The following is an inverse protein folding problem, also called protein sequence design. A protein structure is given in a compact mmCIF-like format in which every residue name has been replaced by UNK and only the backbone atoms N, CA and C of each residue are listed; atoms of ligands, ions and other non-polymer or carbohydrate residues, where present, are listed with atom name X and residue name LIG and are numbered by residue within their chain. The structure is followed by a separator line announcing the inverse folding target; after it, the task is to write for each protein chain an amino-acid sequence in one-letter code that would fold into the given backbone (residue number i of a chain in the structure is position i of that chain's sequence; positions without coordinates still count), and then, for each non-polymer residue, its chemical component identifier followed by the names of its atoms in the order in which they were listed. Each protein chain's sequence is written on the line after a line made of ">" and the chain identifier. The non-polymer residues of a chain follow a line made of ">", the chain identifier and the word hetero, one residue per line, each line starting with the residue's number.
data_IF_328132068437
#
_entry.id   IF_328132068437
#
_cell.length_a   1.000
_cell.length_b   1.000
_cell.length_c   1.000
_cell.angle_alpha   90.00
_cell.angle_beta   90.00
_cell.angle_gamma   90.00
#
_symmetry.space_group_name_H-M   'P 1'
#
loop_
_entity.id
_entity.type
_entity.pdbx_description
1 polymer ?
#
# COMPACT_ATOMS: atom_id res chain seq x y z
N UNK A 1 42.62 2.87 3.51
CA UNK A 1 42.53 1.13 3.08
C UNK A 1 41.96 1.32 1.38
N UNK A 2 42.86 1.49 0.33
CA UNK A 2 42.57 1.62 -1.23
C UNK A 2 41.47 0.77 -1.18
N UNK A 3 40.13 1.14 -1.83
CA UNK A 3 38.57 0.74 -2.66
C UNK A 3 39.45 -0.41 -3.51
N UNK A 4 39.48 -1.49 -3.29
CA UNK A 4 39.94 -2.88 -4.98
C UNK A 4 38.85 -2.34 -5.74
N UNK A 5 39.14 -1.84 -6.64
CA UNK A 5 38.30 -1.68 -7.96
C UNK A 5 37.88 -3.30 -8.28
N UNK A 6 36.61 -3.47 -8.07
CA UNK A 6 35.82 -4.83 -9.05
C UNK A 6 36.09 -5.27 -10.09
N UNK A 7 36.63 -5.75 -10.51
CA UNK A 7 37.43 -6.35 -11.94
C UNK A 7 36.23 -6.47 -12.35
N UNK A 8 36.23 -5.88 -13.60
CA UNK A 8 34.97 -5.85 -14.39
C UNK A 8 35.64 -6.14 -15.72
N UNK A 9 36.32 -7.56 -15.79
CA UNK A 9 36.64 -8.13 -17.08
C UNK A 9 35.28 -8.74 -17.91
N UNK A 10 35.82 -9.59 -19.14
CA UNK A 10 34.77 -9.95 -20.22
C UNK A 10 34.19 -11.22 -19.60
N UNK A 11 35.40 -12.14 -18.80
CA UNK A 11 35.08 -13.77 -18.57
C UNK A 11 34.17 -13.35 -17.04
N UNK A 12 34.04 -11.98 -15.92
CA UNK A 12 33.28 -11.91 -14.83
C UNK A 12 31.82 -11.84 -15.40
N UNK A 13 31.54 -10.60 -16.34
CA UNK A 13 30.53 -10.87 -17.22
C UNK A 13 29.78 -11.99 -17.65
N UNK A 14 30.88 -12.54 -18.17
CA UNK A 14 29.64 -13.95 -19.00
C UNK A 14 29.53 -15.36 -17.41
N UNK A 15 30.22 -14.68 -16.54
CA UNK A 15 29.99 -16.47 -15.44
C UNK A 15 28.84 -15.17 -14.55
N UNK A 16 28.24 -14.59 -14.42
CA UNK A 16 27.37 -13.84 -13.38
C UNK A 16 25.97 -13.88 -14.85
N UNK A 17 26.43 -13.82 -16.21
CA UNK A 17 25.36 -14.25 -16.91
C UNK A 17 24.87 -15.12 -17.13
N UNK A 18 25.67 -16.78 -16.95
CA UNK A 18 25.51 -17.53 -16.82
C UNK A 18 24.32 -18.18 -15.38
N UNK A 19 25.30 -17.53 -14.19
CA UNK A 19 24.88 -17.32 -12.80
C UNK A 19 23.45 -16.84 -12.87
N UNK A 20 23.01 -15.70 -13.55
CA UNK A 20 21.82 -15.10 -13.92
C UNK A 20 20.43 -16.18 -14.31
N UNK A 21 21.13 -17.04 -15.34
CA UNK A 21 20.61 -17.69 -16.65
C UNK A 21 19.70 -18.67 -15.89
N UNK A 22 21.02 -19.00 -14.72
CA UNK A 22 20.31 -20.81 -14.21
C UNK A 22 19.74 -20.52 -13.15
N UNK A 23 19.59 -18.91 -12.30
CA UNK A 23 18.82 -18.67 -11.48
C UNK A 23 17.51 -18.43 -11.89
N UNK A 24 17.44 -18.01 -12.93
CA UNK A 24 15.75 -18.08 -13.24
C UNK A 24 14.84 -19.08 -14.49
N UNK A 25 16.08 -20.18 -14.63
CA UNK A 25 15.63 -21.83 -15.25
C UNK A 25 15.10 -22.22 -14.00
N UNK A 26 15.72 -21.88 -12.56
CA UNK A 26 14.86 -22.91 -11.82
C UNK A 26 14.10 -21.94 -11.21
N UNK A 27 13.78 -20.30 -11.25
CA UNK A 27 12.39 -19.71 -10.84
C UNK A 27 11.18 -20.67 -11.58
N UNK A 28 11.43 -20.67 -13.14
CA UNK A 28 10.59 -20.82 -14.57
C UNK A 28 10.46 -22.32 -13.57
N UNK A 29 11.14 -23.30 -13.13
CA UNK A 29 10.78 -25.02 -13.35
C UNK A 29 9.70 -25.17 -11.70
N UNK A 30 10.38 -24.04 -10.83
CA UNK A 30 9.14 -23.72 -9.95
C UNK A 30 7.96 -23.39 -9.99
N UNK A 31 7.67 -22.67 -10.60
CA UNK A 31 6.57 -21.67 -10.72
C UNK A 31 5.56 -22.91 -11.50
N UNK A 32 6.41 -23.57 -12.77
CA UNK A 32 5.28 -24.38 -12.84
C UNK A 32 5.06 -25.75 -12.33
N UNK A 33 5.98 -25.98 -11.13
CA UNK A 33 5.48 -26.78 -10.48
C UNK A 33 4.47 -26.42 -9.46
N UNK A 34 4.46 -25.19 -8.67
CA UNK A 34 3.45 -24.82 -7.92
C UNK A 34 2.31 -24.48 -8.85
N UNK A 35 1.76 -24.61 -10.24
CA UNK A 35 1.26 -24.19 -10.69
C UNK A 35 0.65 -25.82 -11.19
N UNK A 36 0.80 -26.70 -10.95
CA UNK A 36 0.84 -27.53 -11.60
C UNK A 36 1.08 -28.75 -12.89
N UNK A 37 2.04 -27.57 -13.38
CA UNK A 37 2.18 -27.91 -14.76
C UNK A 37 3.91 -28.71 -14.90
N UNK A 38 4.30 -29.44 -14.07
CA UNK A 38 5.17 -30.04 -13.97
C UNK A 38 5.76 -30.91 -15.17
N UNK A 39 4.86 -31.46 -15.37
CA UNK A 39 4.62 -32.60 -16.70
C UNK A 39 5.52 -31.63 -17.75
N UNK A 40 5.50 -30.55 -18.12
CA UNK A 40 5.25 -30.04 -18.86
C UNK A 40 7.22 -29.49 -19.05
N UNK A 41 7.83 -29.44 -18.05
CA UNK A 41 8.88 -29.37 -17.63
C UNK A 41 9.80 -30.29 -18.75
N UNK A 42 9.99 -32.17 -19.12
CA UNK A 42 10.58 -32.33 -20.20
C UNK A 42 10.26 -31.73 -21.04
N UNK A 43 9.49 -31.32 -21.64
CA UNK A 43 9.75 -30.62 -22.96
C UNK A 43 10.05 -28.99 -23.05
N UNK A 44 10.45 -28.33 -22.26
CA UNK A 44 11.52 -27.79 -22.15
C UNK A 44 12.59 -27.43 -22.40
N UNK A 45 12.89 -27.34 -23.74
CA UNK A 45 14.73 -27.39 -24.08
C UNK A 45 15.32 -25.94 -23.86
N UNK A 46 16.48 -26.37 -24.09
CA UNK A 46 17.96 -25.01 -23.62
C UNK A 46 17.47 -23.90 -24.23
N UNK A 47 16.80 -24.07 -25.65
CA UNK A 47 16.78 -22.81 -26.47
C UNK A 47 15.18 -22.13 -26.35
N UNK A 48 14.02 -23.12 -26.09
CA UNK A 48 12.97 -22.20 -25.04
C UNK A 48 13.58 -21.51 -24.09
N UNK A 49 14.46 -21.86 -22.85
CA UNK A 49 15.14 -21.34 -21.89
C UNK A 49 15.84 -19.89 -22.19
N UNK A 50 16.58 -20.32 -23.29
CA UNK A 50 17.35 -19.03 -23.71
C UNK A 50 16.48 -17.96 -24.47
N UNK A 51 15.59 -18.16 -24.73
CA UNK A 51 14.21 -17.54 -25.34
C UNK A 51 13.66 -16.76 -24.35
N UNK A 52 13.41 -18.00 -23.66
CA UNK A 52 12.67 -17.14 -22.37
C UNK A 52 13.44 -16.08 -21.61
N UNK A 53 14.64 -16.37 -21.56
CA UNK A 53 15.36 -15.50 -20.94
C UNK A 53 15.92 -14.15 -21.18
N UNK A 54 15.82 -13.91 -23.15
CA UNK A 54 15.76 -12.64 -23.69
C UNK A 54 14.80 -12.15 -24.03
N UNK A 55 13.61 -12.93 -24.12
CA UNK A 55 11.95 -12.47 -24.03
C UNK A 55 11.88 -11.88 -22.81
N UNK A 56 12.49 -12.60 -21.82
CA UNK A 56 12.21 -11.87 -19.84
C UNK A 56 12.73 -10.64 -20.15
N UNK A 57 11.28 -9.84 -20.01
CA UNK A 57 11.99 -8.49 -19.68
C UNK A 57 12.00 -7.66 -18.91
N UNK A 58 12.73 -6.48 -19.09
CA UNK A 58 12.90 -5.94 -18.13
C UNK A 58 11.32 -5.03 -17.83
N UNK A 59 10.54 -5.91 -17.50
CA UNK A 59 9.15 -5.95 -17.87
C UNK A 59 8.35 -5.44 -16.72
N UNK A 60 9.01 -4.72 -15.63
CA UNK A 60 8.52 -3.90 -14.36
C UNK A 60 9.75 -3.08 -13.69
N UNK A 61 10.11 -1.83 -14.68
CA UNK A 61 11.21 -1.29 -14.47
C UNK A 61 10.55 -0.04 -13.80
N UNK A 62 11.08 0.11 -12.85
CA UNK A 62 11.20 1.48 -12.10
C UNK A 62 12.40 2.46 -12.30
N UNK A 63 11.50 3.34 -13.11
CA UNK A 63 12.85 4.15 -13.55
C UNK A 63 12.64 5.56 -12.26
N UNK A 64 13.63 5.67 -11.42
CA UNK A 64 13.85 6.77 -10.45
C UNK A 64 14.27 7.79 -10.46
N UNK A 65 14.88 7.71 -12.06
CA UNK A 65 16.09 9.11 -12.81
C UNK A 65 15.71 10.47 -11.91
N UNK A 66 14.20 10.74 -12.41
CA UNK A 66 13.84 12.39 -12.05
C UNK A 66 13.08 12.16 -10.20
N UNK A 67 13.46 11.37 -8.90
CA UNK A 67 13.34 11.18 -7.77
C UNK A 67 14.55 11.76 -7.19
N UNK A 68 14.94 13.57 -7.59
CA UNK A 68 15.57 13.83 -7.34
C UNK A 68 15.77 14.33 -5.59
N UNK A 69 14.66 13.89 -4.85
CA UNK A 69 14.60 13.84 -2.83
C UNK A 69 15.60 13.12 -2.42
N UNK A 70 15.93 11.88 -2.88
CA UNK A 70 16.17 10.60 -2.81
C UNK A 70 17.95 10.78 -3.66
N UNK A 71 19.15 9.64 -2.13
CA UNK A 71 20.18 9.64 -2.71
C UNK A 71 20.33 8.07 -3.53
N UNK A 72 21.30 7.46 -3.74
CA UNK A 72 21.36 6.41 -4.76
C UNK A 72 20.92 5.11 -4.08
N UNK A 73 21.27 5.34 -2.86
CA UNK A 73 21.14 4.08 -1.95
C UNK A 73 19.83 4.12 -1.62
N UNK A 74 18.51 5.51 -0.98
CA UNK A 74 17.57 5.05 -1.24
C UNK A 74 16.98 4.37 -2.25
N UNK A 75 17.05 5.39 -3.94
CA UNK A 75 16.61 4.97 -4.64
C UNK A 75 17.20 2.83 -5.12
N UNK A 76 17.62 2.88 -4.53
CA UNK A 76 18.25 0.90 -4.75
C UNK A 76 17.47 0.36 -4.31
N UNK A 77 17.18 0.96 -2.67
CA UNK A 77 16.33 0.33 -1.81
C UNK A 77 14.88 0.27 -1.93
N UNK A 78 14.47 1.22 -2.41
CA UNK A 78 13.07 1.61 -3.28
C UNK A 78 12.80 0.66 -4.22
N UNK A 79 13.61 0.81 -5.30
CA UNK A 79 13.27 -0.29 -6.26
C UNK A 79 13.17 -1.58 -5.77
N UNK A 80 13.94 -2.81 -4.68
CA UNK A 80 14.14 -3.44 -4.34
C UNK A 80 12.84 -4.07 -3.29
N UNK A 81 12.45 -2.83 -3.08
CA UNK A 81 11.41 -3.30 -1.90
C UNK A 81 9.78 -3.45 -2.26
N UNK A 82 10.43 -2.86 -3.83
CA UNK A 82 8.98 -2.88 -4.66
C UNK A 82 8.82 -4.51 -5.28
N UNK A 83 10.22 -4.36 -5.41
CA UNK A 83 9.65 -6.01 -6.30
C UNK A 83 9.42 -7.14 -5.13
N UNK A 84 10.06 -7.01 -3.41
CA UNK A 84 9.42 -7.84 -2.72
C UNK A 84 8.49 -7.81 -2.35
N UNK A 85 7.43 -6.87 -2.50
CA UNK A 85 5.71 -6.69 -2.55
C UNK A 85 5.37 -7.29 -3.51
N UNK A 86 5.91 -7.07 -4.80
CA UNK A 86 5.31 -7.37 -6.06
C UNK A 86 5.73 -9.15 -6.29
N UNK A 87 6.50 -9.46 -5.28
CA UNK A 87 6.70 -11.07 -5.11
C UNK A 87 5.62 -11.73 -4.12
N UNK A 88 5.62 -11.11 -2.80
CA UNK A 88 5.10 -11.67 -1.96
C UNK A 88 3.30 -11.46 -2.04
N UNK A 89 3.11 -10.65 -2.87
CA UNK A 89 1.45 -10.25 -2.63
C UNK A 89 0.86 -11.27 -3.52
N UNK A 90 0.50 -12.76 -3.73
CA UNK A 90 -0.24 -13.52 -4.46
C UNK A 90 -1.73 -13.83 -4.36
N UNK A 91 -1.97 -14.14 -5.83
CA UNK A 91 -3.52 -13.94 -5.76
C UNK A 91 -3.80 -15.69 -6.24
N UNK A 92 -5.04 -15.88 -6.40
CA UNK A 92 -5.28 -17.73 -6.94
C UNK A 92 -5.01 -17.11 -8.35
N UNK A 93 -4.42 -18.69 -8.86
CA UNK A 93 -4.19 -18.64 -9.99
C UNK A 93 -5.11 -18.39 -11.43
N UNK A 94 -6.33 -19.02 -11.41
CA UNK A 94 -7.35 -18.89 -12.03
C UNK A 94 -8.59 -18.59 -10.58
N UNK A 95 -10.00 -18.40 -11.58
CA UNK A 95 -11.18 -17.74 -10.22
C UNK A 95 -12.04 -19.29 -10.37
N UNK A 96 -11.27 -20.41 -10.42
CA UNK A 96 -12.38 -21.56 -10.38
C UNK A 96 -12.98 -21.88 -8.88
N UNK A 97 -13.82 -22.32 -8.47
CA UNK A 97 -14.57 -22.59 -7.13
C UNK A 97 -13.12 -23.72 -7.01
N UNK A 98 -12.54 -23.70 -5.29
CA UNK A 98 -11.64 -24.67 -4.65
C UNK A 98 -9.85 -24.14 -5.57
N UNK A 99 -9.82 -23.25 -6.48
CA UNK A 99 -8.56 -23.07 -6.47
C UNK A 99 -7.30 -22.43 -5.40
N UNK A 100 -6.52 -23.56 -5.47
CA UNK A 100 -4.98 -23.32 -4.53
C UNK A 100 -4.20 -23.12 -5.03
N UNK A 101 -3.36 -23.16 -6.53
CA UNK A 101 -2.50 -22.48 -7.22
C UNK A 101 -2.74 -20.86 -6.93
N UNK A 102 -1.70 -20.34 -6.32
CA UNK A 102 -1.29 -19.01 -6.25
C UNK A 102 0.02 -18.42 -7.31
N UNK A 103 -0.04 -17.07 -7.51
CA UNK A 103 0.98 -16.79 -8.77
C UNK A 103 1.08 -15.04 -8.27
N UNK A 104 2.19 -14.93 -7.65
CA UNK A 104 2.96 -13.52 -7.64
C UNK A 104 2.34 -12.58 -8.97
N UNK A 105 2.03 -11.90 -9.02
CA UNK A 105 2.58 -10.05 -10.00
C UNK A 105 3.55 -10.05 -11.00
N UNK A 106 4.83 -10.68 -9.70
CA UNK A 106 6.32 -10.98 -9.85
C UNK A 106 6.29 -11.65 -11.08
N UNK A 107 5.98 -12.90 -10.64
CA UNK A 107 6.50 -14.44 -11.61
C UNK A 107 5.07 -14.16 -12.63
N UNK A 108 3.57 -13.52 -13.15
CA UNK A 108 2.91 -13.78 -13.72
C UNK A 108 3.67 -12.87 -14.86
N UNK A 109 4.16 -11.67 -14.47
CA UNK A 109 5.14 -10.82 -15.89
C UNK A 109 6.73 -11.13 -16.03
N UNK A 110 7.28 -11.64 -15.15
CA UNK A 110 8.78 -12.65 -15.21
C UNK A 110 8.44 -13.37 -16.13
N UNK A 111 7.91 -14.37 -15.55
CA UNK A 111 7.88 -15.64 -15.92
C UNK A 111 6.48 -15.98 -17.07
N UNK A 112 5.71 -16.23 -16.82
CA UNK A 112 4.13 -16.69 -17.05
C UNK A 112 3.67 -16.42 -18.31
N UNK A 113 3.93 -14.70 -18.84
CA UNK A 113 3.15 -13.87 -19.42
C UNK A 113 4.29 -14.23 -20.80
N UNK A 114 5.51 -14.35 -20.58
CA UNK A 114 6.66 -14.64 -22.01
C UNK A 114 6.61 -16.25 -22.13
N UNK A 115 6.32 -17.10 -21.13
CA UNK A 115 6.26 -18.43 -21.88
C UNK A 115 4.87 -18.69 -22.01
N UNK A 116 3.69 -18.03 -22.07
CA UNK A 116 2.39 -17.74 -22.38
C UNK A 116 2.09 -17.65 -23.77
N UNK A 117 2.80 -16.08 -24.08
CA UNK A 117 3.51 -16.00 -25.42
C UNK A 117 4.45 -16.65 -26.37
N UNK A 118 5.25 -17.37 -26.00
CA UNK A 118 6.43 -18.27 -26.60
C UNK A 118 5.69 -19.29 -26.99
N UNK A 119 4.59 -20.07 -26.28
CA UNK A 119 4.21 -20.90 -26.51
C UNK A 119 2.93 -20.85 -27.37
N UNK A 120 2.06 -19.86 -27.39
CA UNK A 120 0.80 -19.12 -27.92
C UNK A 120 0.94 -18.81 -29.46
N UNK A 121 2.50 -18.29 -29.76
CA UNK A 121 3.44 -17.77 -31.10
C UNK A 121 2.72 -18.36 -31.89
N UNK A 122 1.78 -17.64 -33.21
CA UNK A 122 1.63 -17.97 -34.72
C UNK A 122 1.87 -19.07 -35.12
N UNK A 123 1.54 -20.09 -35.35
CA UNK A 123 2.15 -21.36 -36.30
C UNK A 123 1.88 -21.21 -37.99
N UNK A 124 1.30 -20.10 -38.43
CA UNK A 124 0.90 -20.07 -39.64
C UNK A 124 2.18 -19.35 -39.94
N UNK A 125 3.09 -19.25 -39.35
CA UNK A 125 4.09 -19.22 -40.38
C UNK A 125 5.18 -20.54 -40.49
N UNK A 126 4.50 -21.63 -41.30
CA UNK A 126 5.30 -23.26 -41.32
C UNK A 126 6.25 -23.36 -41.92
N UNK A 127 6.72 -21.91 -42.25
CA UNK A 127 8.24 -22.15 -42.79
C UNK A 127 9.12 -21.60 -41.91
N UNK A 128 8.75 -21.23 -40.61
CA UNK A 128 9.96 -21.42 -39.54
C UNK A 128 9.89 -21.81 -38.70
N UNK A 129 9.20 -22.40 -37.61
CA UNK A 129 8.71 -23.17 -37.03
C UNK A 129 7.88 -24.72 -37.31
N UNK A 130 7.88 -25.85 -38.41
CA UNK A 130 6.88 -27.14 -38.35
C UNK A 130 7.13 -27.84 -37.53
N UNK A 131 7.81 -27.95 -36.55
CA UNK A 131 7.81 -29.05 -35.70
C UNK A 131 7.79 -28.93 -34.17
N UNK A 132 7.32 -27.90 -33.75
CA UNK A 132 7.12 -27.84 -32.57
C UNK A 132 6.59 -28.51 -31.57
N UNK A 133 6.27 -29.58 -31.97
CA UNK A 133 5.51 -30.41 -31.09
C UNK A 133 6.24 -30.68 -29.71
N UNK A 134 6.61 -30.25 -29.17
CA UNK A 134 7.03 -29.57 -27.97
C UNK A 134 6.12 -28.86 -27.34
N UNK A 135 5.83 -27.96 -27.80
CA UNK A 135 5.50 -26.97 -27.56
C UNK A 135 3.60 -26.86 -27.14
N UNK A 136 2.99 -27.86 -28.37
CA UNK A 136 2.09 -28.28 -28.37
C UNK A 136 1.59 -29.10 -27.52
N UNK A 137 2.60 -30.10 -27.08
CA UNK A 137 2.10 -30.66 -26.16
C UNK A 137 2.43 -29.87 -25.00
N UNK A 138 2.78 -28.99 -24.80
CA UNK A 138 3.20 -28.06 -23.35
C UNK A 138 1.46 -27.43 -23.77
N UNK A 139 1.08 -26.91 -24.03
CA UNK A 139 -0.28 -26.39 -24.53
C UNK A 139 -1.47 -27.08 -23.86
N UNK A 140 -1.43 -28.93 -24.60
CA UNK A 140 -2.27 -29.51 -23.97
C UNK A 140 -1.70 -30.19 -22.35
N UNK A 141 -0.97 -30.03 -22.29
CA UNK A 141 -0.67 -30.09 -20.28
C UNK A 141 -0.88 -28.61 -19.79
N UNK A 142 -1.36 -27.42 -20.13
CA UNK A 142 -1.67 -26.45 -19.47
C UNK A 142 -3.36 -26.60 -19.40
N UNK A 143 -3.57 -26.42 -20.72
CA UNK A 143 -5.17 -26.94 -20.74
C UNK A 143 -5.55 -28.28 -20.14
N UNK A 144 -4.54 -29.68 -19.89
CA UNK A 144 -5.63 -30.34 -19.38
C UNK A 144 -5.52 -30.44 -17.69
N UNK A 145 -4.43 -29.61 -17.25
CA UNK A 145 -4.60 -29.19 -15.90
C UNK A 145 -5.13 -28.00 -15.76
N UNK A 146 -6.30 -27.73 -16.29
CA UNK A 146 -7.64 -26.91 -15.94
C UNK A 146 -6.89 -25.20 -16.19
N UNK A 147 -6.25 -24.84 -17.15
CA UNK A 147 -6.08 -23.45 -17.48
C UNK A 147 -6.12 -23.13 -19.05
N UNK A 148 -7.31 -23.03 -19.66
CA UNK A 148 -7.61 -22.89 -21.04
C UNK A 148 -6.47 -21.19 -21.89
N UNK A 149 -5.59 -22.10 -22.75
CA UNK A 149 -4.53 -21.41 -23.44
C UNK A 149 -5.30 -20.21 -24.27
N UNK A 150 -6.00 -21.29 -25.25
CA UNK A 150 -6.41 -21.12 -26.35
C UNK A 150 -7.87 -20.40 -26.62
N UNK A 151 -8.18 -19.54 -27.30
CA UNK A 151 -9.71 -19.51 -27.72
C UNK A 151 -10.60 -20.49 -28.55
N UNK A 152 -12.00 -20.46 -28.01
CA UNK A 152 -12.80 -21.54 -28.85
C UNK A 152 -13.19 -21.17 -30.16
N UNK A 153 -12.92 -19.97 -30.14
CA UNK A 153 -13.32 -19.04 -31.99
C UNK A 153 -12.17 -19.04 -32.67
N UNK A 154 -10.87 -19.00 -32.29
CA UNK A 154 -9.68 -18.49 -33.36
C UNK A 154 -8.33 -19.36 -31.96
N UNK A 155 -8.15 -20.80 -32.64
CA UNK A 155 -6.70 -21.32 -31.50
C UNK A 155 -5.56 -20.16 -31.76
N UNK A 156 -5.19 -19.30 -32.28
CA UNK A 156 -4.43 -18.47 -32.75
C UNK A 156 -4.26 -17.14 -31.21
N UNK A 157 -5.43 -16.97 -30.97
CA UNK A 157 -5.94 -16.15 -29.98
C UNK A 157 -6.07 -16.31 -28.58
N UNK A 158 -5.43 -15.54 -27.33
CA UNK A 158 -5.85 -16.19 -26.02
C UNK A 158 -7.30 -16.12 -25.63
N UNK A 159 -7.62 -17.16 -24.93
CA UNK A 159 -8.87 -17.34 -24.36
C UNK A 159 -9.26 -16.17 -23.22
N UNK A 160 -10.44 -16.49 -23.21
CA UNK A 160 -11.00 -15.56 -22.33
C UNK A 160 -10.31 -15.73 -20.27
N UNK A 161 -10.23 -16.52 -20.47
CA UNK A 161 -9.81 -17.58 -19.32
C UNK A 161 -8.26 -17.00 -18.79
N UNK A 162 -7.31 -16.78 -20.05
CA UNK A 162 -5.86 -16.08 -20.10
C UNK A 162 -6.27 -14.22 -19.89
N UNK A 163 -7.55 -13.71 -20.91
CA UNK A 163 -7.85 -12.43 -20.50
C UNK A 163 -8.29 -12.15 -19.02
N UNK A 164 -8.71 -12.72 -18.50
CA UNK A 164 -8.99 -12.61 -17.20
C UNK A 164 -7.99 -12.46 -16.05
N UNK A 165 -7.47 -13.28 -16.30
CA UNK A 165 -5.72 -13.45 -15.89
C UNK A 165 -5.21 -12.22 -15.70
N UNK A 166 -5.04 -11.74 -16.88
CA UNK A 166 -4.18 -10.74 -17.74
C UNK A 166 -4.83 -9.57 -16.81
N UNK A 167 -6.17 -9.29 -17.05
CA UNK A 167 -7.24 -8.23 -16.17
C UNK A 167 -6.68 -8.04 -14.50
N UNK A 168 -6.60 -9.38 -14.11
CA UNK A 168 -6.54 -9.65 -12.46
C UNK A 168 -5.05 -8.92 -12.30
N UNK A 169 -4.07 -9.45 -12.91
CA UNK A 169 -2.48 -8.90 -12.84
C UNK A 169 -2.25 -7.52 -12.63
N UNK A 170 -3.28 -6.87 -13.59
CA UNK A 170 -3.04 -5.44 -14.33
C UNK A 170 -3.58 -4.65 -13.38
N UNK A 171 -4.79 -5.48 -12.69
CA UNK A 171 -5.40 -4.72 -11.16
C UNK A 171 -4.75 -4.56 -10.02
N UNK A 172 -3.95 -5.65 -9.89
CA UNK A 172 -3.61 -6.21 -8.60
C UNK A 172 -1.47 -5.61 -8.68
N UNK A 173 -0.87 -4.80 -10.27
CA UNK A 173 0.26 -4.41 -10.22
C UNK A 173 -0.34 -3.16 -9.65
N UNK A 174 -1.34 -2.42 -10.34
CA UNK A 174 -1.78 -1.13 -10.21
C UNK A 174 -1.76 -0.87 -8.58
N UNK A 175 -2.50 -1.62 -8.36
CA UNK A 175 -3.37 -1.98 -6.33
C UNK A 175 -1.70 -1.57 -5.74
N UNK A 176 -1.05 -2.60 -5.99
CA UNK A 176 0.60 -2.54 -5.49
C UNK A 176 1.27 -0.97 -5.47
N UNK A 177 1.34 -0.65 -6.90
CA UNK A 177 2.09 0.61 -7.02
C UNK A 177 1.58 1.86 -6.58
N UNK A 178 -0.02 2.08 -6.30
CA UNK A 178 -0.36 2.91 -6.12
C UNK A 178 -0.16 2.86 -4.09
N UNK A 179 0.04 1.52 -3.69
CA UNK A 179 -0.10 1.33 -2.54
C UNK A 179 1.54 1.76 -1.98
N UNK A 180 2.37 1.48 -2.14
CA UNK A 180 3.61 1.69 -2.37
C UNK A 180 4.02 3.63 -2.61
N UNK A 181 3.55 3.84 -3.74
CA UNK A 181 3.71 5.34 -4.10
C UNK A 181 3.18 6.47 -2.29
N UNK A 182 1.68 5.54 -1.84
CA UNK A 182 1.35 6.10 -0.94
C UNK A 182 2.03 5.65 0.49
N UNK A 183 2.21 4.78 0.71
CA UNK A 183 3.49 4.08 1.64
C UNK A 183 4.64 5.11 1.85
N UNK A 184 5.59 5.44 0.52
CA UNK A 184 6.47 6.50 0.34
C UNK A 184 6.40 8.24 0.32
N UNK A 185 5.00 8.36 0.12
CA UNK A 185 4.32 10.00 0.20
C UNK A 185 4.03 10.59 1.21
N UNK A 186 4.65 11.66 2.19
CA UNK A 186 4.21 12.41 3.26
C UNK A 186 3.86 13.88 2.78
N UNK A 187 3.65 14.67 3.26
CA UNK A 187 3.29 16.58 2.64
C UNK A 187 4.00 16.78 3.59
N UNK A 188 4.81 16.62 4.60
CA UNK A 188 6.01 17.27 5.17
C UNK A 188 7.14 16.82 5.50
N UNK A 189 7.26 15.46 4.45
CA UNK A 189 8.80 14.83 4.13
C UNK A 189 9.26 15.12 2.62
N UNK A 190 8.56 14.30 1.42
CA UNK A 190 8.47 14.71 0.22
C UNK A 190 7.15 13.67 -0.23
N UNK A 191 6.96 14.65 -1.91
CA UNK A 191 6.16 13.60 -2.26
C UNK A 191 6.38 13.26 -3.35
N UNK A 192 5.93 11.91 -4.04
CA UNK A 192 6.25 11.15 -5.14
C UNK A 192 4.79 10.67 -6.11
N UNK A 193 5.16 10.29 -7.28
CA UNK A 193 4.28 10.29 -8.03
C UNK A 193 4.29 9.40 -9.37
N UNK A 194 3.59 9.14 -10.30
CA UNK A 194 3.80 8.06 -11.00
C UNK A 194 4.03 9.46 -12.26
N UNK A 195 4.97 9.91 -13.28
CA UNK A 195 4.82 10.68 -14.34
C UNK A 195 4.78 9.92 -15.76
N UNK A 196 5.19 8.31 -15.64
CA UNK A 196 4.84 8.10 -17.26
C UNK A 196 4.80 6.17 -16.60
N UNK A 197 3.78 5.95 -17.55
CA UNK A 197 3.31 4.81 -17.46
C UNK A 197 3.91 4.16 -18.75
N UNK A 198 4.46 3.38 -19.08
CA UNK A 198 4.72 2.58 -20.49
C UNK A 198 4.28 1.09 -20.30
N UNK A 199 3.55 0.69 -21.16
CA UNK A 199 3.18 -1.02 -21.53
C UNK A 199 3.59 -1.38 -22.98
N UNK A 200 4.47 -2.12 -23.21
CA UNK A 200 4.30 -2.81 -24.71
C UNK A 200 4.42 -4.05 -24.78
N UNK A 201 3.51 -4.61 -25.42
CA UNK A 201 3.80 -5.58 -26.29
C UNK A 201 3.86 -6.09 -27.56
N UNK A 202 4.89 -7.33 -27.59
CA UNK A 202 5.32 -7.69 -28.91
C UNK A 202 5.76 -9.25 -28.44
N UNK A 203 5.13 -9.56 -29.89
CA UNK A 203 5.08 -11.57 -30.39
C UNK A 203 5.78 -12.53 -28.86
N UNK A 204 6.94 -11.93 -28.42
CA UNK A 204 7.75 -12.13 -27.18
C UNK A 204 8.37 -11.57 -26.35
N UNK A 205 7.60 -10.36 -26.49
CA UNK A 205 8.07 -9.26 -25.25
C UNK A 205 6.95 -8.89 -24.36
N UNK A 206 6.88 -8.83 -23.43
CA UNK A 206 6.15 -7.84 -23.32
C UNK A 206 7.08 -6.76 -22.13
N UNK A 207 6.77 -5.64 -21.58
CA UNK A 207 7.80 -4.49 -21.34
C UNK A 207 7.40 -3.53 -20.41
N UNK A 208 6.94 -3.37 -19.41
CA UNK A 208 6.18 -2.21 -18.15
C UNK A 208 7.83 -1.69 -17.83
N UNK A 209 7.25 -0.21 -18.24
CA UNK A 209 8.70 1.01 -17.43
C UNK A 209 7.55 1.66 -16.49
N UNK A 210 7.28 1.96 -15.59
CA UNK A 210 6.62 3.50 -14.55
C UNK A 210 8.17 3.94 -14.37
N UNK A 211 7.91 5.41 -14.52
CA UNK A 211 8.50 6.42 -14.40
C UNK A 211 7.98 7.14 -13.03
N UNK A 212 8.93 7.15 -12.13
CA UNK A 212 7.97 8.30 -10.87
C UNK A 212 8.98 9.74 -10.77
N UNK A 213 8.37 10.50 -10.37
CA UNK A 213 8.98 11.80 -10.16
C UNK A 213 9.10 11.94 -8.68
N UNK A 214 9.24 13.09 -7.85
CA UNK A 214 9.41 13.47 -6.70
C UNK A 214 9.75 14.96 -6.48
N UNK A 215 9.10 15.36 -5.30
CA UNK A 215 9.07 16.83 -5.10
C UNK A 215 9.64 17.29 -3.65
N UNK A 216 9.87 18.04 -2.91
CA UNK A 216 9.96 18.58 -1.60
C UNK A 216 8.51 19.28 -1.70
N UNK A 217 8.33 19.31 -0.01
CA UNK A 217 6.87 19.68 0.50
C UNK A 217 6.83 21.05 0.11
N UNK A 218 5.95 21.84 -0.63
CA UNK A 218 5.52 22.72 -0.74
C UNK A 218 5.37 24.03 0.62
N UNK A 219 5.18 24.58 1.12
CA UNK A 219 4.88 25.44 2.38
C UNK A 219 4.44 26.48 1.88
N UNK A 220 4.19 27.57 3.24
CA UNK A 220 3.87 28.75 3.63
C UNK A 220 4.11 28.87 5.41
N UNK A 221 3.90 30.50 5.39
CA UNK A 221 4.30 30.84 7.08
C UNK A 221 2.50 30.85 7.01
N UNK A 222 2.12 31.02 8.29
CA UNK A 222 0.66 31.47 8.67
C UNK A 222 0.95 31.35 10.18
N UNK A 223 -0.57 31.37 10.81
CA UNK A 223 -0.19 31.85 12.11
C UNK A 223 -1.13 30.38 13.05
N UNK A 224 -0.90 29.85 14.07
CA UNK A 224 -1.23 29.16 14.82
C UNK A 224 -2.95 29.98 15.68
N UNK A 225 -3.01 28.80 16.27
CA UNK A 225 -4.23 29.99 17.28
C UNK A 225 -3.79 30.83 18.61
N UNK A 226 -2.32 30.21 18.91
CA UNK A 226 -1.90 31.29 20.15
C UNK A 226 -1.23 32.36 19.16
N UNK A 227 -1.29 32.64 18.45
CA UNK A 227 -0.79 33.83 17.08
C UNK A 227 0.72 33.60 17.12
N UNK A 228 1.56 32.06 16.91
CA UNK A 228 2.47 32.03 17.11
C UNK A 228 2.70 31.77 15.81
N UNK A 229 3.67 32.09 14.82
CA UNK A 229 4.00 32.01 13.62
C UNK A 229 4.49 30.59 13.39
N UNK A 230 3.88 29.82 12.26
CA UNK A 230 4.03 28.75 12.31
C UNK A 230 4.46 28.11 10.54
N UNK A 231 4.93 27.48 10.09
CA UNK A 231 4.88 26.20 8.62
C UNK A 231 3.50 25.74 8.84
N UNK A 232 3.24 25.96 7.36
CA UNK A 232 1.84 25.09 6.80
C UNK A 232 2.68 24.80 5.64
N UNK A 233 2.36 23.13 5.72
CA UNK A 233 2.68 22.16 4.25
C UNK A 233 1.37 21.81 3.80
N UNK A 234 1.55 22.47 1.79
CA UNK A 234 0.37 22.18 1.08
C UNK A 234 0.51 20.59 1.40
N UNK A 235 -1.03 20.50 1.00
CA UNK A 235 -1.35 18.50 1.43
C UNK A 235 -1.66 18.43 0.06
N UNK A 236 -0.37 17.47 -0.44
CA UNK A 236 -0.67 16.54 -1.74
C UNK A 236 -0.75 15.28 -1.63
N UNK A 237 -1.06 14.56 -2.38
CA UNK A 237 -0.85 12.70 -2.43
C UNK A 237 -1.01 12.43 -4.03
N UNK A 238 -0.27 11.28 -4.20
CA UNK A 238 -0.18 10.80 -5.42
C UNK A 238 -1.67 10.52 -6.13
N UNK A 239 -1.50 11.57 -7.66
CA UNK A 239 -3.05 11.18 -8.50
C UNK A 239 -2.70 9.87 -9.10
N UNK A 240 -3.17 8.47 -9.48
CA UNK A 240 -3.23 7.56 -9.83
C UNK A 240 -4.21 6.95 -11.30
N UNK A 241 -5.20 8.04 -11.49
CA UNK A 241 -5.92 8.24 -12.31
C UNK A 241 -5.45 9.54 -13.69
N UNK A 242 -4.94 10.25 -12.86
CA UNK A 242 -4.11 11.07 -13.89
C UNK A 242 -2.83 11.01 -14.17
N UNK A 243 -2.24 10.47 -13.51
CA UNK A 243 -0.55 10.29 -13.72
C UNK A 243 -0.14 11.54 -13.32
N UNK A 244 -0.15 11.50 -11.30
CA UNK A 244 0.23 12.77 -11.15
C UNK A 244 0.41 13.38 -9.77
N UNK A 245 0.74 14.39 -9.30
CA UNK A 245 0.29 14.95 -7.83
C UNK A 245 -0.49 15.37 -7.48
N UNK A 246 -1.35 15.67 -6.88
CA UNK A 246 -2.85 15.70 -7.00
C UNK A 246 -2.81 16.80 -5.32
N UNK A 247 -2.48 18.35 -5.64
CA UNK A 247 -2.88 19.21 -4.59
C UNK A 247 -4.03 19.19 -3.79
N UNK A 248 -4.27 18.99 -2.67
CA UNK A 248 -5.41 18.77 -2.06
C UNK A 248 -6.18 19.66 -1.99
N UNK A 249 -7.60 20.29 -2.50
CA UNK A 249 -8.94 21.41 -2.50
C UNK A 249 -10.02 20.66 -1.82
N UNK A 250 -10.66 20.98 -0.83
CA UNK A 250 -11.68 20.33 -0.79
C UNK A 250 -12.87 21.30 -0.13
N UNK A 251 -14.01 21.16 -0.27
CA UNK A 251 -14.83 21.91 0.72
C UNK A 251 -15.67 21.35 2.26
N UNK A 252 -16.09 22.43 2.37
CA UNK A 252 -16.18 21.61 3.87
C UNK A 252 -18.24 22.19 4.20
N UNK A 253 -18.43 21.22 5.34
CA UNK A 253 -19.75 21.40 5.02
C UNK A 253 -20.61 22.74 5.82
N UNK A 254 -21.62 23.19 5.47
CA UNK A 254 -22.13 24.34 5.53
C UNK A 254 -21.79 24.86 6.89
N UNK A 255 -21.91 25.95 7.69
CA UNK A 255 -21.80 26.27 9.11
C UNK A 255 -21.99 27.72 8.78
N UNK A 256 -23.62 28.14 10.01
CA UNK A 256 -24.61 29.12 9.38
C UNK A 256 -23.72 30.23 10.31
N UNK A 257 -22.48 30.24 11.43
CA UNK A 257 -21.91 31.11 11.73
C UNK A 257 -20.39 31.51 11.02
N UNK A 258 -20.29 31.17 10.05
CA UNK A 258 -18.79 31.72 9.50
C UNK A 258 -19.32 32.22 7.87
N UNK A 259 -19.96 33.51 7.90
CA UNK A 259 -20.23 34.13 6.75
C UNK A 259 -19.62 34.23 5.38
N UNK A 260 -17.91 34.31 6.06
CA UNK A 260 -17.06 34.39 4.46
C UNK A 260 -17.04 32.97 4.01
N UNK A 261 -17.65 31.82 4.50
CA UNK A 261 -17.45 30.15 3.90
C UNK A 261 -18.64 29.95 2.94
N UNK A 262 -17.91 29.66 1.76
CA UNK A 262 -19.07 29.20 0.50
C UNK A 262 -18.53 27.45 0.48
N UNK A 263 -19.87 26.60 0.73
CA UNK A 263 -19.72 25.32 0.84
C UNK A 263 -19.57 24.33 0.01
N UNK A 264 -19.73 25.34 -1.32
CA UNK A 264 -19.64 24.75 -2.94
C UNK A 264 -18.29 25.37 -3.48
N UNK A 265 -17.61 25.78 -2.62
CA UNK A 265 -15.90 26.13 -3.31
C UNK A 265 -14.85 25.17 -2.63
N UNK A 266 -14.36 24.85 -3.16
CA UNK A 266 -13.22 23.84 -2.87
C UNK A 266 -12.15 24.95 -2.53
N UNK A 267 -11.32 24.90 -0.87
CA UNK A 267 -10.19 25.34 -0.34
C UNK A 267 -8.96 24.49 -0.51
N UNK A 268 -7.68 25.18 -0.71
CA UNK A 268 -6.56 24.78 -0.26
C UNK A 268 -6.45 24.16 1.29
N UNK A 269 -6.12 23.08 1.39
CA UNK A 269 -5.65 22.35 2.89
C UNK A 269 -4.18 22.44 3.05
N UNK A 270 -3.90 22.55 4.01
CA UNK A 270 -2.70 22.61 4.71
C UNK A 270 -2.29 21.68 5.90
N UNK A 271 -1.50 21.37 6.30
CA UNK A 271 -0.86 20.88 7.93
C UNK A 271 0.13 21.36 8.24
N UNK A 272 0.02 20.96 9.56
CA UNK A 272 1.64 21.40 10.45
C UNK A 272 1.71 19.90 10.48
N UNK A 273 3.54 20.24 10.57
CA UNK A 273 4.25 18.89 10.66
C UNK A 273 3.74 18.36 12.44
N UNK A 274 3.67 19.16 13.13
CA UNK A 274 3.13 18.86 14.56
C UNK A 274 1.81 17.56 14.72
N UNK A 275 0.68 17.84 13.49
CA UNK A 275 -0.32 16.86 13.40
C UNK A 275 -0.12 15.26 12.70
N UNK A 276 1.30 15.63 11.78
CA UNK A 276 1.89 14.47 11.19
C UNK A 276 2.38 13.63 12.27
N UNK A 277 3.30 14.58 13.33
CA UNK A 277 3.95 14.10 14.67
C UNK A 277 2.80 13.25 15.61
N UNK A 278 1.72 13.97 15.92
CA UNK A 278 0.77 13.42 16.65
C UNK A 278 0.01 12.09 16.21
N UNK A 279 0.13 11.85 14.82
CA UNK A 279 -0.58 10.76 14.63
C UNK A 279 0.37 9.60 14.56
N UNK A 280 1.63 9.77 14.17
CA UNK A 280 2.49 8.74 14.37
C UNK A 280 2.68 8.22 15.85
N UNK A 281 3.02 9.31 16.94
CA UNK A 281 2.56 8.94 18.42
C UNK A 281 1.87 8.69 18.48
N UNK A 282 0.26 8.69 17.98
CA UNK A 282 -0.94 8.09 18.95
C UNK A 282 -1.72 6.67 18.32
N UNK A 283 -0.92 6.14 16.75
CA UNK A 283 -1.31 5.42 15.96
C UNK A 283 -0.21 4.45 15.96
N UNK A 284 0.89 4.08 17.10
CA UNK A 284 1.97 3.63 17.46
C UNK A 284 1.55 1.98 17.09
N UNK A 285 3.00 0.90 17.24
CA UNK A 285 2.59 0.03 16.59
C UNK A 285 2.15 -0.79 15.22
N UNK A 286 1.67 0.43 14.25
CA UNK A 286 1.86 0.54 12.95
C UNK A 286 3.40 0.68 12.09
N UNK A 287 3.50 0.29 11.22
CA UNK A 287 4.69 0.75 10.64
C UNK A 287 4.38 2.00 10.01
N UNK A 288 6.05 2.99 9.76
CA UNK A 288 5.00 3.97 9.22
C UNK A 288 4.76 4.33 7.68
N UNK A 289 4.64 3.32 6.91
CA UNK A 289 4.49 2.62 5.77
C UNK A 289 3.12 3.05 5.95
N UNK A 290 2.64 1.59 7.08
CA UNK A 290 1.03 1.52 6.94
C UNK A 290 0.29 2.79 6.81
N UNK A 291 1.14 3.54 8.14
CA UNK A 291 0.63 4.76 8.61
C UNK A 291 0.34 5.62 7.45
N UNK A 292 1.32 6.35 6.56
CA UNK A 292 1.56 6.72 5.70
C UNK A 292 0.22 6.60 4.49
N UNK A 293 0.00 5.16 4.40
CA UNK A 293 -1.09 4.86 3.41
C UNK A 293 -2.01 5.25 3.35
N UNK A 294 -2.70 4.95 4.97
CA UNK A 294 -3.78 5.56 5.42
C UNK A 294 -3.95 7.02 5.70
N UNK A 295 -3.17 7.99 5.71
CA UNK A 295 -2.97 8.87 5.60
C UNK A 295 -3.48 9.50 4.13
N UNK A 296 -2.82 8.91 3.14
CA UNK A 296 -3.16 9.65 1.92
C UNK A 296 -4.78 9.29 1.35
N UNK A 297 -4.95 8.06 1.97
CA UNK A 297 -6.30 7.42 1.62
C UNK A 297 -7.28 8.66 2.00
N UNK A 298 -7.03 8.85 3.74
CA UNK A 298 -8.00 9.76 4.46
C UNK A 298 -8.03 11.13 3.76
N UNK A 299 -6.90 11.62 3.19
CA UNK A 299 -7.04 12.87 2.29
C UNK A 299 -7.57 12.89 0.50
N UNK A 300 -7.36 11.34 0.37
CA UNK A 300 -8.00 11.15 -0.87
C UNK A 300 -9.72 11.20 -0.69
N UNK A 301 -10.43 10.69 0.46
CA UNK A 301 -11.73 10.11 0.52
C UNK A 301 -12.42 11.88 1.11
N UNK A 302 -11.24 12.03 2.12
CA UNK A 302 -11.34 13.25 2.55
C UNK A 302 -13.23 13.63 3.47
N UNK A 303 -13.31 12.72 4.64
CA UNK A 303 -14.57 12.62 5.33
C UNK A 303 -14.74 13.58 6.65
N UNK A 304 -15.12 14.61 6.27
CA UNK A 304 -15.13 15.55 7.42
C UNK A 304 -16.59 16.33 7.84
N UNK A 305 -16.21 16.43 9.14
CA UNK A 305 -17.52 17.20 9.91
C UNK A 305 -17.07 18.30 10.59
N UNK A 306 -18.01 19.08 11.14
CA UNK A 306 -17.88 20.33 12.30
C UNK A 306 -18.09 19.47 13.86
N UNK A 307 -17.25 19.94 14.25
CA UNK A 307 -17.16 19.90 16.16
C UNK A 307 -16.66 20.68 16.91
N UNK A 308 -17.52 21.59 17.30
CA UNK A 308 -17.37 22.54 18.60
C UNK A 308 -16.70 23.82 17.87
N UNK A 309 -16.94 24.28 16.59
CA UNK A 309 -16.52 25.28 15.83
C UNK A 309 -15.41 25.05 14.99
N UNK A 310 -14.57 23.93 15.07
CA UNK A 310 -13.72 22.97 14.26
C UNK A 310 -14.38 21.84 13.09
N UNK A 311 -13.20 21.79 11.82
CA UNK A 311 -13.20 20.73 11.00
C UNK A 311 -12.80 19.96 11.77
N UNK A 312 -12.97 18.22 12.24
CA UNK A 312 -12.55 16.81 12.31
C UNK A 312 -12.59 16.28 10.76
N UNK A 313 -11.57 15.56 10.69
CA UNK A 313 -11.22 14.81 9.18
C UNK A 313 -11.48 13.49 9.91
N UNK A 314 -12.08 12.86 9.30
CA UNK A 314 -12.06 11.09 10.07
C UNK A 314 -10.29 10.11 9.70
N UNK A 315 -9.98 9.56 10.69
CA UNK A 315 -8.70 9.13 9.96
C UNK A 315 -9.29 7.13 10.62
N UNK A 316 -9.29 6.75 9.69
CA UNK A 316 -9.69 5.33 9.46
C UNK A 316 -8.64 4.23 8.78
N UNK A 317 -8.46 3.19 9.47
CA UNK A 317 -6.87 2.22 9.24
C UNK A 317 -7.87 1.11 9.12
N UNK A 318 -7.84 0.10 8.13
CA UNK A 318 -8.48 -0.80 7.67
C UNK A 318 -10.32 -1.06 8.31
N UNK A 319 -10.86 0.33 7.58
CA UNK A 319 -12.20 0.73 7.81
C UNK A 319 -12.48 1.11 9.13
N UNK A 320 -11.36 1.14 10.08
CA UNK A 320 -11.37 1.33 11.77
C UNK A 320 -11.56 2.28 11.68
N UNK A 321 -12.18 3.31 12.77
CA UNK A 321 -11.70 4.99 12.71
C UNK A 321 -10.86 5.03 14.29
N UNK A 322 -10.14 5.26 13.63
CA UNK A 322 -8.76 5.22 14.78
C UNK A 322 -8.06 6.50 15.88
N UNK A 323 -8.65 7.76 14.91
CA UNK A 323 -8.60 8.98 15.68
C UNK A 323 -9.03 10.01 14.20
N UNK A 324 -8.75 11.69 14.86
CA UNK A 324 -9.47 12.96 13.76
C UNK A 324 -8.11 13.47 13.60
N UNK A 325 -8.16 13.98 12.73
CA UNK A 325 -7.17 15.50 12.31
C UNK A 325 -8.31 16.59 12.78
N UNK A 326 -7.33 17.25 12.90
CA UNK A 326 -8.35 18.67 13.45
C UNK A 326 -8.16 19.70 12.79
N UNK A 327 -8.92 20.40 12.19
CA UNK A 327 -8.34 21.61 11.12
C UNK A 327 -9.13 22.57 11.48
N UNK A 328 -9.12 24.04 10.97
CA UNK A 328 -9.62 25.20 11.18
C UNK A 328 -9.64 25.84 9.81
N UNK A 329 -10.46 26.53 9.64
CA UNK A 329 -10.63 27.61 8.47
C UNK A 329 -10.67 28.88 8.70
N UNK A 330 -9.46 29.36 8.08
CA UNK A 330 -8.76 30.38 8.31
C UNK A 330 -9.74 31.65 7.43
N UNK A 331 -9.26 32.53 7.81
CA UNK A 331 -9.62 33.96 7.45
C UNK A 331 -9.19 34.48 5.96
N UNK A 332 -7.91 33.75 6.13
CA UNK A 332 -7.67 33.93 4.36
C UNK A 332 -8.34 32.44 3.77
N UNK A 333 -9.28 32.15 4.03
CA UNK A 333 -10.10 31.17 2.99
C UNK A 333 -9.29 29.68 2.88
N UNK A 334 -8.51 29.50 4.11
CA UNK A 334 -7.48 27.61 3.81
C UNK A 334 -7.89 27.23 4.98
N UNK A 335 -8.15 25.76 4.69
CA UNK A 335 -7.74 24.51 5.57
C UNK A 335 -6.48 24.48 6.31
N UNK A 336 -6.57 24.77 8.08
CA UNK A 336 -5.50 23.95 8.28
C UNK A 336 -5.21 23.00 9.02
N UNK A 337 -4.96 22.25 9.03
CA UNK A 337 -4.92 20.59 10.06
C UNK A 337 -3.93 21.12 10.75
N UNK A 338 -4.33 21.45 12.23
CA UNK A 338 -3.54 21.80 13.27
C UNK A 338 -2.91 20.82 13.87
N UNK A 339 -3.58 19.64 14.08
CA UNK A 339 -3.25 18.40 14.92
C UNK A 339 -3.64 17.34 15.07
N UNK A 340 -3.39 16.00 15.58
CA UNK A 340 -4.22 14.54 15.70
C UNK A 340 -4.58 14.43 16.79
N UNK A 341 -5.23 13.89 17.07
CA UNK A 341 -6.48 13.06 17.91
C UNK A 341 -6.54 11.80 18.03
N UNK A 342 -6.14 10.93 18.79
CA UNK A 342 -6.62 9.65 18.98
C UNK A 342 -8.34 9.66 19.18
N UNK A 343 -9.07 8.64 19.23
CA UNK A 343 -10.47 8.32 19.13
C UNK A 343 -10.83 8.74 20.78
N UNK A 344 -10.28 8.55 21.73
CA UNK A 344 -10.51 8.41 23.00
C UNK A 344 -10.09 9.68 23.60
N UNK A 345 -9.55 10.74 22.49
CA UNK A 345 -9.08 11.71 23.58
C UNK A 345 -10.24 12.61 23.61
N UNK A 346 -10.09 13.45 25.01
CA UNK A 346 -10.82 14.24 25.94
C UNK A 346 -11.71 15.44 24.83
N UNK A 347 -11.28 15.27 23.12
CA UNK A 347 -11.35 16.69 22.69
C UNK A 347 -12.17 16.30 21.36
N UNK A 348 -12.44 14.95 21.64
CA UNK A 348 -13.24 14.20 20.14
C UNK A 348 -14.67 13.50 20.59
N UNK A 349 -15.62 13.18 19.91
CA UNK A 349 -16.70 12.94 20.25
C UNK A 349 -17.13 11.69 20.94
N UNK A 350 -16.52 10.85 21.10
CA UNK A 350 -15.89 9.35 21.55
C UNK A 350 -15.33 9.72 22.82
N UNK A 351 -14.44 9.72 22.46
CA UNK A 351 -13.49 10.54 23.96
C UNK A 351 -14.13 11.14 25.16
N UNK A 352 -15.01 12.16 25.18
CA UNK A 352 -15.90 13.21 25.66
C UNK A 352 -16.62 12.30 26.42
N UNK A 353 -17.66 11.65 25.51
CA UNK A 353 -18.79 10.43 26.26
C UNK A 353 -17.89 8.88 26.91
N UNK A 354 -16.98 9.04 26.72
CA UNK A 354 -15.55 8.11 27.62
C UNK A 354 -15.47 8.86 29.04
N UNK A 355 -15.03 10.42 28.71
CA UNK A 355 -15.02 10.91 29.98
C UNK A 355 -15.59 11.18 30.91
N UNK A 356 -17.28 11.17 29.98
CA UNK A 356 -18.47 11.49 31.30
C UNK A 356 -19.11 10.18 31.91
N UNK A 357 -18.99 9.16 31.20
CA UNK A 357 -19.16 7.77 31.92
C UNK A 357 -17.81 7.43 33.15
N UNK A 358 -16.95 7.19 32.46
CA UNK A 358 -15.74 6.99 33.36
C UNK A 358 -14.73 7.70 34.42
N UNK A 359 -15.62 9.05 34.17
CA UNK A 359 -14.83 10.51 35.08
C UNK A 359 -12.76 10.08 34.50
N UNK A 360 -12.40 9.70 33.84
CA UNK A 360 -11.51 9.84 33.18
C UNK A 360 -11.10 11.12 32.52
N UNK A 361 -10.20 11.88 33.31
CA UNK A 361 -9.63 12.95 32.94
C UNK A 361 -8.29 12.56 31.74
N UNK A 362 -7.89 13.76 30.76
CA UNK A 362 -6.63 13.62 30.05
C UNK A 362 -5.47 13.34 30.68
N UNK A 363 -5.14 13.10 31.72
CA UNK A 363 -4.12 12.98 32.42
C UNK A 363 -4.12 11.32 32.75
N UNK A 364 -4.95 10.99 33.04
CA UNK A 364 -5.67 9.37 33.53
C UNK A 364 -5.45 8.50 31.71
N UNK A 365 -5.92 9.53 30.92
CA UNK A 365 -5.72 7.94 29.55
C UNK A 365 -4.65 8.38 29.28
N UNK A 366 -3.74 9.28 29.32
CA UNK A 366 -2.40 9.33 28.99
C UNK A 366 -1.56 8.26 30.00
N UNK A 367 -1.83 8.19 31.06
CA UNK A 367 -1.34 7.21 31.83
C UNK A 367 -1.54 6.17 32.19
N UNK A 368 -2.93 6.00 31.51
CA UNK A 368 -3.21 4.64 31.08
C UNK A 368 -2.91 3.88 29.72
N UNK A 369 -2.33 4.76 29.25
CA UNK A 369 -1.91 4.98 27.64
C UNK A 369 -3.24 4.69 26.45
N UNK A 370 -4.30 4.80 27.20
CA UNK A 370 -5.45 4.48 25.65
C UNK A 370 -5.70 5.38 25.02
N UNK A 371 -4.74 6.37 25.46
CA UNK A 371 -4.27 7.65 24.26
C UNK A 371 -3.89 7.24 22.88
N UNK A 372 -3.42 5.62 22.99
CA UNK A 372 -2.65 5.31 21.57
C UNK A 372 -3.33 4.27 21.12
N UNK A 373 -2.73 3.79 20.02
CA UNK A 373 -3.47 2.24 19.24
C UNK A 373 -2.38 0.86 19.79
N UNK A 374 -1.02 1.55 19.88
CA UNK A 374 -0.42 0.29 20.71
C UNK A 374 -1.07 -0.36 21.76
N UNK A 375 -1.58 0.43 23.02
CA UNK A 375 -2.31 -0.52 23.82
C UNK A 375 -3.57 -1.22 23.42
N UNK A 376 -4.40 -1.02 22.44
CA UNK A 376 -5.20 -2.03 21.75
C UNK A 376 -4.72 -3.20 21.35
N UNK A 377 -3.36 -3.00 19.97
CA UNK A 377 -2.62 -3.88 20.15
C UNK A 377 -2.36 -4.96 20.40
N UNK A 378 -1.76 -4.90 21.66
CA UNK A 378 -0.96 -5.52 22.69
C UNK A 378 -1.90 -6.54 24.29
N UNK A 379 -3.12 -5.79 23.56
CA UNK A 379 -4.25 -5.95 25.31
C UNK A 379 -5.17 -7.26 24.47
N UNK A 380 -5.21 -8.39 25.77
CA UNK A 380 -6.24 -9.11 24.89
C UNK A 380 -7.56 -8.73 26.15
N UNK A 381 -8.63 -7.67 25.57
CA UNK A 381 -9.39 -7.28 26.87
C UNK A 381 -10.28 -8.21 26.70
N UNK A 382 -11.24 -8.44 28.28
CA UNK A 382 -12.12 -9.23 28.63
C UNK A 382 -13.49 -8.59 27.75
N UNK A 383 -13.82 -8.93 26.98
CA UNK A 383 -15.73 -8.64 26.37
C UNK A 383 -16.57 -8.24 26.95
N UNK A 384 -16.30 -8.99 28.68
CA UNK A 384 -17.25 -8.22 29.31
C UNK A 384 -16.57 -7.93 30.34
N UNK A 385 -15.73 -7.40 30.57
CA UNK A 385 -15.41 -6.42 31.50
C UNK A 385 -16.42 -5.03 31.14
N UNK A 386 -16.02 -4.07 32.74
CA UNK A 386 -16.21 -2.59 32.50
C UNK A 386 -15.25 -1.88 31.65
N UNK A 387 -14.63 -1.79 31.31
CA UNK A 387 -13.70 -1.49 30.33
C UNK A 387 -14.00 -1.54 28.92
N UNK A 388 -14.73 -2.62 28.68
CA UNK A 388 -15.07 -2.73 27.27
C UNK A 388 -17.01 -2.35 27.35
N UNK A 389 -17.20 -2.38 28.47
CA UNK A 389 -18.72 -1.82 28.33
C UNK A 389 -18.82 -0.31 27.90
N UNK A 390 -17.55 0.46 28.76
CA UNK A 390 -17.60 1.61 28.83
C UNK A 390 -16.94 2.16 27.22
N UNK A 391 -15.67 1.60 26.38
CA UNK A 391 -15.92 1.79 25.34
C UNK A 391 -16.52 1.49 24.42
N UNK A 392 -17.56 0.64 24.55
CA UNK A 392 -19.07 0.52 23.74
C UNK A 392 -19.99 1.41 24.07
N UNK A 393 -20.14 1.85 24.76
CA UNK A 393 -21.22 2.88 25.47
C UNK A 393 -20.59 4.29 24.33
N UNK A 394 -19.42 4.49 24.90
CA UNK A 394 -18.37 5.74 23.89
C UNK A 394 -18.07 5.84 22.88
N UNK A 395 -18.78 4.32 21.73
CA UNK A 395 -18.65 4.09 20.09
C UNK A 395 -17.36 4.26 19.66
N UNK A 396 -16.50 3.33 20.90
CA UNK A 396 -15.25 2.28 20.51
C UNK A 396 -14.60 1.30 20.56
N UNK A 397 -15.97 0.30 20.57
CA UNK A 397 -15.95 -0.89 20.29
C UNK A 397 -15.46 -2.08 19.27
N UNK A 398 -15.16 -1.41 17.94
CA UNK A 398 -13.98 -1.50 17.26
C UNK A 398 -13.02 -1.63 17.94
N UNK A 399 -12.27 -0.98 18.80
CA UNK A 399 -10.88 -0.84 19.42
C UNK A 399 -10.62 -2.32 19.92
N UNK A 400 -11.59 -2.60 20.35
CA UNK A 400 -11.71 -3.71 21.08
C UNK A 400 -11.63 -5.30 20.08
N UNK A 401 -12.06 -5.03 19.20
CA UNK A 401 -11.85 -6.25 18.10
C UNK A 401 -10.72 -6.35 17.01
N UNK A 402 -9.59 -5.93 17.53
CA UNK A 402 -8.21 -5.47 16.14
C UNK A 402 -7.35 -7.02 15.80
N UNK A 403 -8.37 -7.99 15.94
CA UNK A 403 -7.79 -9.12 15.59
C UNK A 403 -6.90 -8.91 14.09
N UNK A 404 -7.66 -8.71 12.97
CA UNK A 404 -7.27 -8.12 11.52
C UNK A 404 -6.49 -7.24 11.60
N UNK A 405 -6.19 -6.13 12.72
CA UNK A 405 -4.92 -5.30 12.71
C UNK A 405 -3.80 -6.18 13.09
N UNK A 406 -3.88 -6.84 14.56
CA UNK A 406 -2.37 -7.48 15.05
C UNK A 406 -1.92 -8.14 13.81
N UNK A 407 -2.91 -9.34 12.73
CA UNK A 407 -1.97 -10.07 11.85
C UNK A 407 -1.41 -9.28 10.70
N UNK A 408 -1.81 -7.57 10.88
CA UNK A 408 -0.83 -6.78 10.14
C UNK A 408 0.08 -6.11 10.61
N UNK A 409 0.03 -5.84 11.82
CA UNK A 409 0.57 -5.00 12.67
C UNK A 409 2.35 -6.00 12.99
N UNK A 410 3.27 -5.98 12.38
CA UNK A 410 4.13 -6.84 12.09
C UNK A 410 5.14 -6.89 13.34
N UNK A 411 5.35 -8.31 13.63
CA UNK A 411 5.66 -8.60 14.90
C UNK A 411 7.09 -7.87 15.65
N UNK A 412 7.29 -6.92 15.22
CA UNK A 412 8.91 -6.33 15.57
C UNK A 412 8.41 -5.31 16.07
N UNK A 413 7.61 -4.41 16.03
CA UNK A 413 7.21 -3.46 17.65
C UNK A 413 7.06 -4.06 18.80
N UNK A 414 8.20 -3.34 19.52
CA UNK A 414 7.18 -3.88 21.28
C UNK A 414 6.57 -2.93 21.44
N UNK A 415 5.18 -3.73 21.13
CA UNK A 415 4.12 -2.53 21.66
C UNK A 415 4.13 -2.24 23.29
N UNK A 416 3.91 -1.15 23.46
CA UNK A 416 3.73 -1.00 25.00
C UNK A 416 2.26 -1.20 25.74
N UNK A 417 2.40 -2.14 26.35
CA UNK A 417 1.36 -3.02 27.04
C UNK A 417 1.11 -2.52 28.49
N UNK A 418 0.16 -1.79 28.78
CA UNK A 418 -0.04 -1.28 30.18
C UNK A 418 -1.51 -2.54 30.35
N UNK A 419 -1.19 -3.72 31.36
CA UNK A 419 -2.24 -4.77 31.53
C UNK A 419 -3.74 -4.12 31.85
N UNK A 420 -4.27 -5.24 31.59
CA UNK A 420 -5.56 -4.94 31.23
C UNK A 420 -6.59 -4.79 32.62
N UNK A 421 -5.87 -5.78 33.89
CA UNK A 421 -6.12 -5.87 34.91
C UNK A 421 -5.65 -4.72 36.29
N UNK A 422 -4.64 -4.04 35.43
CA UNK A 422 -4.23 -2.74 36.39
C UNK A 422 -5.34 -1.36 35.83
N UNK A 423 -5.30 -1.56 34.39
CA UNK A 423 -6.72 -0.36 34.13
C UNK A 423 -8.15 -0.66 34.77
N UNK A 424 -8.25 -1.65 34.78
CA UNK A 424 -9.53 -2.65 35.55
C UNK A 424 -9.64 -1.94 36.95
N UNK A 425 -8.41 -2.28 37.59
CA UNK A 425 -8.16 -1.79 39.14
C UNK A 425 -8.04 -0.04 38.96
N UNK A 426 -7.85 0.63 38.69
CA UNK A 426 -7.84 1.92 38.31
C UNK A 426 -8.99 2.53 37.99
N UNK A 427 -9.83 2.48 37.08
CA UNK A 427 -11.31 2.27 37.04
C UNK A 427 -12.44 2.16 38.34
N UNK A 428 -12.22 0.93 38.78
CA UNK A 428 -12.33 0.65 40.22
C UNK A 428 -12.11 1.48 41.44
N UNK A 429 -10.94 2.11 41.02
CA UNK A 429 -10.56 3.56 42.31
C UNK A 429 -11.21 4.75 42.19
N UNK A 430 -11.20 5.16 41.09
CA UNK A 430 -11.83 5.70 40.59
C UNK A 430 -13.58 5.87 41.15
N UNK A 431 -14.53 5.18 41.13
CA UNK A 431 -15.74 4.73 41.69
C UNK A 431 -15.67 5.15 43.05
N UNK A 432 -14.66 4.50 43.60
CA UNK A 432 -14.55 4.59 45.62
C UNK A 432 -14.33 6.43 45.80
N UNK A 433 -14.10 6.73 44.83
CA UNK A 433 -13.92 8.33 45.51
C UNK A 433 -14.78 9.87 45.38
N UNK A 434 -16.59 8.77 44.54
CA UNK A 434 -17.38 9.18 44.28
C UNK A 434 -18.52 9.01 45.77
#
# INVERSE_FOLDING_TARGET
>A
MPKKKKASGPGVRKEEEARRSNVYKKRVFTLLRELGFADAIPYIDKSMLRVLYSARPTLIRIDASEMSVFDSDDLTFIKREFYVFMQQDKLPFTLREGEKRTISPLDFYDIWMPFSLYIMRDSRDTRRYADDKSRERILEIVEDNGFTMRSLNDPCDFSEEFDRALVRMEYQYSSILMTYLFQLSNPCMHLLWIKKHNFEMFHNRVGRTVSFSSCQPKSIWGTDRKGERRLFFRVGYPDIVNDGLRWLTACIPNNPYIPEMDPDRPYPVYIQEHAIKRMFERVDGLSPNVVNTYMNFCFATWEVDWYKGSLLITFSVFGMRVGYFFADFTRDRKIVIRTFYFITYDHTPEGEILSSYAGLKALDKRYLCIDRLSTFLASDFDHRSRLASLFREAGCEHLLRLNKMRDMAGNDEKLTSISNEFIEKYLSSLDENV
#
